data_IF_836251497838
#
_entry.id   IF_836251497838
#
_cell.length_a   1.000
_cell.length_b   1.000
_cell.length_c   1.000
_cell.angle_alpha   90.00
_cell.angle_beta   90.00
_cell.angle_gamma   90.00
#
_symmetry.space_group_name_H-M   'P 1'
#
loop_
_entity.id
_entity.type
_entity.pdbx_description
1 polymer ?
#
# COMPACT_ATOMS: atom_id res chain seq x y z
N UNK A 1 41.29 -56.66 -22.97
CA UNK A 1 40.69 -56.49 -23.87
C UNK A 1 39.35 -55.99 -23.88
N UNK A 2 38.41 -55.15 -23.82
CA UNK A 2 37.28 -54.60 -23.72
C UNK A 2 36.34 -54.71 -24.75
N UNK A 3 35.39 -55.47 -24.65
CA UNK A 3 34.38 -55.98 -25.37
C UNK A 3 33.32 -55.17 -25.19
N UNK A 4 31.93 -54.22 -25.87
CA UNK A 4 31.08 -53.90 -25.93
C UNK A 4 29.88 -55.21 -26.59
N UNK A 5 29.34 -55.76 -26.00
CA UNK A 5 28.08 -56.58 -26.68
C UNK A 5 26.48 -56.01 -26.45
N UNK A 6 26.14 -55.93 -28.06
CA UNK A 6 24.82 -55.99 -28.29
C UNK A 6 24.04 -56.74 -27.59
N UNK A 7 22.66 -56.31 -26.68
CA UNK A 7 22.41 -57.76 -25.90
C UNK A 7 20.82 -58.63 -26.94
N UNK A 8 21.22 -59.72 -26.74
CA UNK A 8 20.95 -61.25 -27.34
C UNK A 8 20.04 -61.50 -26.60
N UNK A 9 18.50 -61.95 -26.93
CA UNK A 9 17.31 -62.18 -25.81
C UNK A 9 17.16 -63.16 -25.80
N UNK A 10 17.37 -63.59 -24.27
CA UNK A 10 15.67 -64.40 -23.73
C UNK A 10 15.55 -64.00 -22.32
N UNK A 11 15.06 -64.64 -22.21
CA UNK A 11 13.93 -63.98 -20.45
C UNK A 11 14.31 -65.20 -19.88
N UNK A 12 14.78 -64.48 -18.25
CA UNK A 12 15.13 -65.12 -17.51
C UNK A 12 13.82 -64.87 -15.92
N UNK A 13 13.15 -65.56 -15.83
CA UNK A 13 11.98 -65.77 -14.93
C UNK A 13 13.14 -65.73 -13.29
N UNK A 14 12.80 -64.74 -12.88
CA UNK A 14 13.40 -64.30 -11.21
C UNK A 14 12.04 -64.06 -10.21
N UNK A 15 12.11 -64.93 -9.55
CA UNK A 15 10.81 -64.92 -8.74
C UNK A 15 11.14 -63.60 -7.17
N UNK A 16 9.90 -63.18 -7.17
CA UNK A 16 10.02 -61.56 -6.75
C UNK A 16 10.03 -61.83 -5.16
N UNK A 17 10.97 -61.40 -4.17
CA UNK A 17 10.76 -61.16 -3.36
C UNK A 17 10.49 -59.92 -3.12
N UNK A 18 9.33 -59.82 -2.33
CA UNK A 18 8.73 -58.45 -2.06
C UNK A 18 10.22 -57.59 -1.08
N UNK A 19 10.86 -56.35 -1.02
CA UNK A 19 11.26 -55.95 -0.13
C UNK A 19 10.26 -54.48 -0.07
N UNK A 20 9.58 -54.79 1.34
CA UNK A 20 8.42 -53.18 1.41
C UNK A 20 9.44 -52.61 1.51
N UNK A 21 9.36 -50.99 0.53
CA UNK A 21 9.72 -49.70 0.86
C UNK A 21 9.67 -49.13 2.20
N UNK A 22 9.89 -49.27 2.95
CA UNK A 22 9.43 -48.20 3.96
C UNK A 22 9.66 -46.98 3.67
N UNK A 23 8.40 -46.34 3.66
CA UNK A 23 7.97 -45.12 3.61
C UNK A 23 8.22 -44.19 4.93
N UNK A 24 9.45 -43.66 5.28
CA UNK A 24 9.73 -42.67 6.56
C UNK A 24 8.35 -41.83 6.22
N UNK A 25 8.05 -42.21 7.45
CA UNK A 25 6.42 -41.06 7.90
C UNK A 25 7.26 -39.33 7.66
N UNK A 26 6.80 -38.56 7.07
CA UNK A 26 6.91 -37.37 6.46
C UNK A 26 6.95 -36.36 8.13
N UNK A 27 8.54 -36.66 8.65
CA UNK A 27 8.90 -35.29 9.58
C UNK A 27 8.23 -34.29 9.89
N UNK A 28 7.64 -34.29 11.05
CA UNK A 28 6.29 -32.72 11.81
C UNK A 28 7.35 -31.57 11.37
N UNK A 29 7.23 -30.96 10.36
CA UNK A 29 7.86 -29.58 9.56
C UNK A 29 7.97 -28.76 11.04
N UNK A 30 9.09 -27.98 11.67
CA UNK A 30 9.33 -27.10 12.66
C UNK A 30 8.29 -25.79 12.03
N UNK A 31 7.17 -25.53 13.35
CA UNK A 31 6.02 -24.56 13.24
C UNK A 31 7.06 -22.98 13.03
N UNK A 32 7.09 -22.42 12.33
CA UNK A 32 7.64 -21.18 13.14
C UNK A 32 6.50 -20.47 13.33
N UNK A 33 6.77 -19.38 14.46
CA UNK A 33 5.41 -18.60 15.32
C UNK A 33 6.67 -16.97 15.26
N UNK A 34 5.11 -16.22 14.61
CA UNK A 34 5.52 -14.61 14.66
C UNK A 34 4.58 -14.01 15.51
N UNK A 35 5.44 -12.98 15.96
CA UNK A 35 4.25 -12.29 17.12
C UNK A 35 4.39 -10.73 16.60
N UNK A 36 3.04 -10.19 16.33
CA UNK A 36 3.01 -8.56 15.87
C UNK A 36 2.75 -8.05 17.21
N UNK A 37 3.71 -7.09 17.15
CA UNK A 37 4.00 -6.35 18.27
C UNK A 37 3.02 -4.51 17.76
N UNK A 38 2.47 -3.84 18.99
CA UNK A 38 2.21 -2.74 18.56
C UNK A 38 2.30 -1.49 19.76
N UNK A 39 2.70 -0.46 19.52
CA UNK A 39 3.32 0.08 20.81
C UNK A 39 2.85 1.46 20.46
N UNK A 40 2.78 2.14 21.58
CA UNK A 40 2.49 3.77 21.39
C UNK A 40 3.78 4.31 22.28
N UNK A 41 4.78 5.22 21.01
CA UNK A 41 5.67 6.39 21.95
C UNK A 41 5.08 7.60 21.91
N UNK A 42 5.12 7.78 23.12
CA UNK A 42 4.80 9.05 23.48
C UNK A 42 5.90 10.46 23.11
N UNK A 43 5.78 11.42 23.62
CA UNK A 43 5.98 12.32 23.62
C UNK A 43 5.01 14.17 23.90
N UNK A 44 5.55 15.00 25.02
CA UNK A 44 4.83 15.99 25.22
C UNK A 44 5.80 17.12 25.15
N UNK A 45 5.33 18.17 25.12
CA UNK A 45 6.12 19.59 25.41
C UNK A 45 4.88 21.16 25.76
N UNK A 46 5.43 21.70 26.50
CA UNK A 46 4.53 23.00 27.00
C UNK A 46 5.19 23.92 26.06
N UNK A 47 4.55 25.00 25.48
CA UNK A 47 4.44 25.87 24.27
C UNK A 47 3.66 27.38 25.06
N UNK A 48 4.58 28.22 25.71
CA UNK A 48 4.69 28.74 26.38
C UNK A 48 4.66 30.43 25.14
N UNK A 49 3.29 30.96 25.35
CA UNK A 49 3.28 32.02 24.01
C UNK A 49 3.36 33.39 24.97
N UNK A 50 4.22 34.60 24.83
CA UNK A 50 4.34 35.28 25.42
C UNK A 50 4.14 36.42 24.25
N UNK A 51 3.48 37.69 25.17
CA UNK A 51 3.21 39.27 24.07
C UNK A 51 2.23 38.52 23.23
N UNK A 52 1.00 37.87 23.82
CA UNK A 52 -0.14 38.01 22.58
C UNK A 52 -0.68 38.85 22.01
N UNK A 53 -1.05 40.08 22.88
CA UNK A 53 -1.23 41.63 22.71
C UNK A 53 -0.45 41.43 21.25
N UNK A 54 0.31 41.64 21.17
CA UNK A 54 1.30 42.19 19.72
C UNK A 54 1.09 40.61 18.52
N UNK A 55 0.60 39.55 18.97
CA UNK A 55 0.33 38.41 18.43
C UNK A 55 -1.23 38.50 17.53
N UNK A 56 -2.09 39.34 18.57
CA UNK A 56 -3.49 39.28 17.46
C UNK A 56 -3.53 40.60 16.42
N UNK A 57 -4.01 40.52 15.84
CA UNK A 57 -4.01 41.07 14.51
C UNK A 57 -3.19 41.28 13.53
N UNK A 58 -1.77 40.30 13.56
CA UNK A 58 -1.23 39.83 12.61
C UNK A 58 -1.68 39.12 11.66
N UNK A 59 -3.16 39.00 11.67
CA UNK A 59 -3.67 38.43 10.19
C UNK A 59 -4.58 37.01 10.04
N UNK A 60 -5.57 36.83 9.60
CA UNK A 60 -6.15 35.57 9.58
C UNK A 60 -4.98 34.59 8.68
N UNK A 61 -4.75 33.51 9.00
CA UNK A 61 -4.46 32.31 8.87
C UNK A 61 -2.37 32.79 8.94
N UNK A 62 -2.08 33.07 9.64
CA UNK A 62 -0.65 33.83 9.77
C UNK A 62 -0.64 33.02 11.44
N UNK A 63 0.46 32.69 11.81
CA UNK A 63 0.48 31.66 13.17
C UNK A 63 1.92 32.29 13.37
N UNK A 64 2.01 31.65 15.05
CA UNK A 64 3.18 31.36 16.01
C UNK A 64 3.83 29.92 15.84
N UNK A 65 4.74 29.52 15.92
CA UNK A 65 5.36 27.91 15.77
C UNK A 65 5.63 27.94 17.06
N UNK A 66 5.79 26.26 17.89
CA UNK A 66 6.45 26.28 19.14
C UNK A 66 8.43 25.55 18.20
N UNK A 67 9.13 25.54 18.95
CA UNK A 67 9.89 24.62 18.79
C UNK A 67 9.63 22.98 18.16
N UNK A 68 10.20 22.78 17.45
CA UNK A 68 10.30 20.88 17.05
C UNK A 68 10.32 20.33 18.49
N UNK A 69 9.84 18.99 18.50
CA UNK A 69 9.77 18.27 19.87
C UNK A 69 9.98 16.83 18.96
N UNK A 70 10.65 15.63 19.45
CA UNK A 70 10.56 14.40 18.68
C UNK A 70 9.69 13.47 19.66
N UNK A 71 8.68 12.41 19.14
CA UNK A 71 8.17 11.55 19.32
C UNK A 71 8.03 10.15 18.06
N UNK A 72 8.20 9.16 19.02
CA UNK A 72 7.88 7.85 18.11
C UNK A 72 8.88 8.25 16.84
N UNK A 73 10.06 9.15 17.00
CA UNK A 73 10.68 9.13 15.67
C UNK A 73 10.53 10.06 14.58
N UNK A 74 9.82 10.73 15.31
CA UNK A 74 9.19 11.76 13.88
C UNK A 74 9.11 13.14 14.79
N UNK A 75 9.86 14.52 14.05
CA UNK A 75 9.29 15.90 14.64
C UNK A 75 8.20 16.02 14.33
N UNK A 76 7.81 16.69 15.33
CA UNK A 76 6.37 17.76 15.56
C UNK A 76 6.51 18.92 16.30
N UNK A 77 5.75 20.23 15.65
CA UNK A 77 5.40 21.24 16.01
C UNK A 77 3.99 21.76 16.10
N UNK A 78 3.59 23.08 16.89
CA UNK A 78 2.38 23.57 17.48
C UNK A 78 2.22 24.74 16.37
N UNK A 79 1.01 24.53 16.14
CA UNK A 79 1.00 26.13 14.89
C UNK A 79 -0.19 27.00 15.98
N UNK A 80 0.41 28.22 16.65
CA UNK A 80 -0.90 28.71 17.21
C UNK A 80 -1.52 29.67 16.37
N UNK A 81 -2.52 30.24 15.86
CA UNK A 81 -2.95 31.14 15.26
C UNK A 81 -4.01 32.23 15.75
N UNK A 82 -3.58 33.36 16.21
CA UNK A 82 -4.31 34.40 16.91
C UNK A 82 -5.54 34.78 16.57
N UNK A 83 -5.43 35.06 15.27
CA UNK A 83 -6.75 35.63 14.22
C UNK A 83 -7.21 34.17 13.81
N UNK A 84 -7.12 32.93 14.02
CA UNK A 84 -7.96 31.78 13.56
C UNK A 84 -6.85 31.56 11.88
N UNK A 85 -7.50 30.49 11.23
CA UNK A 85 -6.83 29.61 10.44
C UNK A 85 -7.59 29.93 8.94
N UNK A 86 -8.68 30.23 9.20
CA UNK A 86 -9.67 30.25 7.93
C UNK A 86 -10.52 32.21 8.14
N UNK A 87 -10.15 31.94 6.87
CA UNK A 87 -11.46 33.92 6.44
C UNK A 87 -12.64 33.80 6.96
N UNK A 88 -13.20 32.29 6.60
CA UNK A 88 -14.48 32.37 7.10
C UNK A 88 -15.09 33.13 8.12
N UNK A 89 -14.13 32.63 9.03
CA UNK A 89 -14.44 32.45 10.58
C UNK A 89 -14.00 34.37 10.83
N UNK A 90 -13.94 34.89 10.12
CA UNK A 90 -13.94 36.52 10.41
C UNK A 90 -13.06 36.82 12.05
N UNK A 91 -11.93 36.34 12.51
CA UNK A 91 -11.06 35.99 13.45
C UNK A 91 -11.41 36.08 14.75
N UNK A 92 -12.90 35.73 14.54
CA UNK A 92 -13.22 35.13 15.74
C UNK A 92 -12.94 34.24 17.19
N UNK A 93 -12.16 33.69 16.03
CA UNK A 93 -12.04 31.87 17.22
C UNK A 93 -10.28 31.74 17.11
N UNK A 94 -9.51 31.49 17.98
CA UNK A 94 -8.11 31.56 17.80
C UNK A 94 -7.81 29.78 17.42
N UNK A 95 -6.86 29.27 16.22
CA UNK A 95 -7.18 28.25 16.14
C UNK A 95 -5.60 27.50 16.77
N UNK A 96 -5.48 26.49 17.00
CA UNK A 96 -4.07 25.48 17.21
C UNK A 96 -4.57 23.95 16.70
N UNK A 97 -2.84 23.45 15.91
CA UNK A 97 -3.02 22.77 15.16
C UNK A 97 -1.48 21.93 15.42
N UNK A 98 -0.85 20.55 15.45
CA UNK A 98 -0.28 19.63 15.54
C UNK A 98 0.32 19.40 14.65
N UNK A 99 1.32 19.84 14.06
CA UNK A 99 2.12 19.49 12.44
C UNK A 99 3.12 18.53 12.77
N UNK A 100 3.22 17.87 11.88
CA UNK A 100 4.32 16.93 11.49
C UNK A 100 5.43 17.52 10.71
N UNK A 101 6.66 17.74 11.44
CA UNK A 101 7.87 18.92 10.67
C UNK A 101 8.86 17.69 10.27
N UNK A 102 8.83 16.42 10.26
CA UNK A 102 9.60 15.69 9.71
C UNK A 102 8.75 15.05 8.52
N UNK A 103 9.65 14.60 7.64
CA UNK A 103 9.31 13.50 6.48
C UNK A 103 8.45 12.05 7.29
N UNK A 104 7.45 11.63 6.45
CA UNK A 104 7.04 10.87 7.05
C UNK A 104 5.20 10.82 6.11
N UNK A 105 5.20 9.23 5.87
CA UNK A 105 4.05 8.66 5.17
C UNK A 105 3.25 8.00 5.99
N UNK A 106 2.22 8.23 6.19
CA UNK A 106 0.95 7.55 6.96
C UNK A 106 1.29 7.10 8.00
N UNK A 107 1.76 8.19 8.76
CA UNK A 107 2.11 8.44 10.45
C UNK A 107 0.98 8.65 11.37
N UNK A 108 0.68 7.35 12.21
CA UNK A 108 -0.56 7.00 12.78
C UNK A 108 -0.02 7.74 14.36
N UNK A 109 -0.96 8.07 14.36
CA UNK A 109 -0.76 9.45 15.95
C UNK A 109 -2.20 9.42 16.56
N UNK A 110 -1.70 9.61 17.77
CA UNK A 110 -2.40 10.07 19.07
C UNK A 110 -2.20 11.37 19.61
N UNK A 111 -3.53 12.45 19.89
CA UNK A 111 -3.15 13.21 20.32
C UNK A 111 -3.79 14.00 21.29
N UNK A 112 -3.03 14.78 22.18
CA UNK A 112 -3.73 15.56 23.01
C UNK A 112 -3.44 17.24 23.20
N UNK A 113 -4.26 18.10 23.13
CA UNK A 113 -4.18 19.88 23.75
C UNK A 113 -4.99 19.86 24.68
N UNK A 114 -4.16 21.18 25.22
CA UNK A 114 -4.75 21.58 26.63
C UNK A 114 -3.92 22.83 26.72
N UNK A 115 -5.20 23.78 26.58
CA UNK A 115 -4.94 25.22 27.23
C UNK A 115 -5.36 25.25 28.45
N UNK A 116 -4.27 25.38 28.92
CA UNK A 116 -3.90 25.71 30.49
C UNK A 116 -4.48 26.67 31.49
N UNK A 117 -5.34 26.42 32.38
CA UNK A 117 -6.05 27.16 33.52
C UNK A 117 -4.56 28.01 34.02
N UNK A 118 -4.27 29.26 34.20
CA UNK A 118 -3.66 30.20 35.13
C UNK A 118 -3.94 30.85 36.17
N UNK A 119 -4.98 30.29 36.74
CA UNK A 119 -5.77 30.96 37.93
C UNK A 119 -5.32 29.52 39.17
N UNK A 120 -4.52 28.70 38.71
CA UNK A 120 -4.10 27.77 40.06
C UNK A 120 -5.42 26.50 40.29
N UNK A 121 -6.25 26.82 39.56
CA UNK A 121 -7.62 25.86 39.91
C UNK A 121 -7.85 24.49 39.11
N UNK A 122 -6.46 24.74 38.08
CA UNK A 122 -6.82 23.60 37.33
C UNK A 122 -7.24 23.06 36.15
N UNK A 123 -8.46 24.15 35.91
CA UNK A 123 -9.32 23.77 34.57
C UNK A 123 -8.90 23.82 33.81
N UNK A 124 -7.92 23.11 33.21
CA UNK A 124 -7.57 23.16 31.80
C UNK A 124 -8.69 23.14 30.56
N UNK A 125 -8.61 23.48 29.69
CA UNK A 125 -9.18 23.21 28.21
C UNK A 125 -8.83 21.87 27.53
N UNK A 126 -9.34 20.98 27.68
CA UNK A 126 -8.50 19.47 27.16
C UNK A 126 -9.13 19.32 25.61
N UNK A 127 -8.92 18.67 24.66
CA UNK A 127 -8.90 17.96 23.74
C UNK A 127 -7.72 17.16 23.64
N UNK A 128 -8.64 15.67 23.94
CA UNK A 128 -7.60 14.74 23.91
C UNK A 128 -8.72 13.74 22.88
N UNK A 129 -7.56 12.98 22.04
CA UNK A 129 -8.02 12.02 20.62
C UNK A 129 -7.48 10.93 21.40
N UNK A 130 -6.66 10.51 22.58
CA UNK A 130 -6.29 9.22 22.43
C UNK A 130 -7.58 8.23 22.75
N UNK A 131 -8.59 8.69 23.31
CA UNK A 131 -9.77 7.50 23.61
C UNK A 131 -10.86 7.00 21.78
N UNK A 132 -10.23 8.19 20.80
CA UNK A 132 -11.06 7.94 19.84
C UNK A 132 -9.91 7.06 18.52
N UNK A 133 -8.86 7.19 18.75
CA UNK A 133 -8.17 5.90 18.18
C UNK A 133 -7.08 7.19 17.18
N UNK A 134 -6.06 6.46 16.74
CA UNK A 134 -4.92 7.15 16.28
C UNK A 134 -5.65 7.85 14.81
N UNK A 135 -5.26 8.40 14.50
CA UNK A 135 -5.12 9.76 13.39
C UNK A 135 -4.14 9.45 12.32
N UNK A 136 -4.25 9.38 10.82
CA UNK A 136 -2.68 8.97 10.20
C UNK A 136 -2.57 10.19 9.53
N UNK A 137 -1.66 10.61 9.59
CA UNK A 137 -0.82 12.34 9.28
C UNK A 137 -0.25 11.63 8.16
N UNK A 138 -0.88 11.82 6.99
CA UNK A 138 -0.52 11.77 5.52
C UNK A 138 1.22 12.11 4.77
N UNK A 139 1.25 12.83 5.42
CA UNK A 139 2.75 13.40 4.70
C UNK A 139 3.49 14.95 5.85
N UNK A 140 4.46 15.01 5.70
CA UNK A 140 5.03 16.21 5.92
C UNK A 140 4.36 17.83 5.83
N UNK A 141 4.40 18.06 6.74
CA UNK A 141 3.46 19.91 6.65
C UNK A 141 2.02 19.30 7.14
N UNK A 142 1.51 18.06 7.20
CA UNK A 142 0.01 17.87 7.45
C UNK A 142 -0.01 17.98 8.64
N UNK A 143 -1.33 18.45 8.81
CA UNK A 143 -1.29 18.69 10.76
C UNK A 143 -3.03 18.66 11.11
N UNK A 144 -3.01 18.25 12.70
CA UNK A 144 -4.55 17.63 13.07
C UNK A 144 -4.87 18.81 14.14
N UNK A 145 -5.80 19.26 14.37
CA UNK A 145 -6.12 20.09 15.47
C UNK A 145 -7.77 20.99 15.19
N UNK A 146 -7.57 22.17 15.78
CA UNK A 146 -9.10 22.81 15.54
C UNK A 146 -8.73 24.44 15.19
N UNK A 147 -9.64 24.36 14.37
CA UNK A 147 -10.09 25.58 13.44
C UNK A 147 -10.63 26.74 14.76
N UNK A 148 -11.49 26.36 14.95
CA UNK A 148 -12.53 26.70 16.49
C UNK A 148 -12.40 26.25 17.62
N UNK A 149 -10.60 26.44 18.26
CA UNK A 149 -10.43 26.24 18.82
C UNK A 149 -10.86 26.63 20.43
N UNK A 150 -10.81 28.04 20.55
CA UNK A 150 -11.68 28.80 21.21
C UNK A 150 -11.85 29.98 20.72
N UNK A 151 -13.26 30.60 21.11
CA UNK A 151 -13.70 31.78 20.66
C UNK A 151 -12.77 33.16 21.48
N UNK A 152 -12.22 33.86 20.39
CA UNK A 152 -11.32 34.88 21.27
C UNK A 152 -11.29 35.80 22.09
N UNK A 153 -12.85 35.93 22.04
CA UNK A 153 -13.03 37.03 23.35
C UNK A 153 -13.05 36.51 24.79
N UNK A 154 -13.59 35.28 24.45
CA UNK A 154 -13.65 34.39 25.61
C UNK A 154 -12.55 34.13 25.90
N UNK A 155 -11.13 34.23 25.65
CA UNK A 155 -9.85 33.39 25.70
C UNK A 155 -9.43 34.90 26.74
N UNK A 156 -9.40 36.05 25.79
CA UNK A 156 -9.07 37.34 26.42
C UNK A 156 -9.62 37.94 27.50
N UNK A 157 -10.87 36.95 27.92
CA UNK A 157 -11.32 37.58 29.82
C UNK A 157 -11.50 36.24 30.08
N UNK A 158 -10.43 35.27 29.90
CA UNK A 158 -10.46 33.86 31.10
C UNK A 158 -9.20 34.13 31.40
N UNK A 159 -9.21 33.28 32.24
CA UNK A 159 -8.21 33.04 33.34
C UNK A 159 -6.83 31.85 32.74
N UNK A 160 -6.93 31.84 30.83
CA UNK A 160 -6.04 31.20 30.30
C UNK A 160 -4.76 31.86 29.65
N UNK A 161 -5.74 33.35 29.74
CA UNK A 161 -4.39 34.51 29.20
C UNK A 161 -4.06 35.48 30.64
N UNK A 162 -2.65 35.29 31.28
CA UNK A 162 -2.55 36.03 32.22
C UNK A 162 -1.02 36.60 31.87
N UNK A 163 -0.61 38.02 32.17
CA UNK A 163 0.52 38.55 31.95
C UNK A 163 0.93 38.60 30.35
N UNK A 164 -0.11 38.57 29.49
CA UNK A 164 0.15 38.47 28.17
C UNK A 164 0.50 37.36 27.55
N UNK A 165 0.39 36.24 28.57
CA UNK A 165 0.97 34.78 28.31
C UNK A 165 -0.50 33.77 28.17
N UNK A 166 -0.13 32.89 26.90
CA UNK A 166 -0.56 31.45 27.20
C UNK A 166 0.03 30.54 27.06
N UNK A 167 -0.36 29.33 27.75
CA UNK A 167 0.46 28.20 28.21
C UNK A 167 -0.62 26.80 27.59
N UNK A 168 0.03 26.45 26.33
CA UNK A 168 -0.33 25.30 25.73
C UNK A 168 0.17 24.05 25.58
N UNK A 169 -0.33 23.12 26.65
CA UNK A 169 0.66 21.56 26.72
C UNK A 169 -0.03 20.63 25.61
N UNK A 170 0.71 19.79 24.70
CA UNK A 170 0.13 18.94 23.97
C UNK A 170 1.31 17.60 24.15
N UNK A 171 0.44 16.78 23.90
CA UNK A 171 1.09 15.09 23.61
C UNK A 171 1.09 14.72 22.46
N UNK A 172 1.77 13.84 21.66
CA UNK A 172 1.40 13.24 20.57
C UNK A 172 1.96 11.89 21.07
N UNK A 173 1.49 11.06 20.62
CA UNK A 173 1.52 9.35 20.64
C UNK A 173 1.60 8.15 19.51
N UNK A 174 2.99 8.62 18.66
CA UNK A 174 2.67 7.59 17.69
C UNK A 174 3.13 6.19 17.78
N UNK A 175 2.15 5.90 16.72
CA UNK A 175 1.92 4.25 17.25
C UNK A 175 2.49 3.51 15.69
N UNK A 176 3.91 2.20 16.22
CA UNK A 176 4.46 1.47 15.92
C UNK A 176 3.87 0.16 15.65
N UNK A 177 4.36 -0.32 14.81
CA UNK A 177 3.91 -1.96 14.60
C UNK A 177 5.21 -2.41 14.06
N UNK A 178 5.42 -3.69 14.72
CA UNK A 178 6.75 -4.92 14.23
C UNK A 178 6.93 -5.93 15.07
N UNK A 179 6.82 -6.71 13.67
CA UNK A 179 7.03 -8.57 13.95
C UNK A 179 7.94 -8.87 14.56
N UNK A 180 8.24 -9.27 15.44
CA UNK A 180 9.40 -10.17 16.07
C UNK A 180 9.08 -11.53 15.83
N UNK A 181 10.08 -12.77 15.04
CA UNK A 181 9.87 -13.85 14.88
C UNK A 181 12.04 -14.45 14.78
N UNK A 182 11.82 -15.66 14.64
CA UNK A 182 13.08 -16.28 14.60
C UNK A 182 13.69 -15.55 13.41
N UNK A 183 15.04 -15.07 13.60
CA UNK A 183 15.90 -14.31 12.35
C UNK A 183 15.94 -15.30 11.38
N UNK A 184 16.01 -16.91 11.74
CA UNK A 184 16.55 -17.80 10.75
C UNK A 184 15.37 -18.62 10.45
N UNK A 185 15.16 -18.75 9.44
CA UNK A 185 14.05 -19.95 9.06
C UNK A 185 14.82 -20.83 8.09
N UNK A 186 15.37 -22.02 9.18
CA UNK A 186 16.23 -23.06 9.16
C UNK A 186 15.50 -24.10 8.35
N UNK A 187 15.04 -24.57 7.59
CA UNK A 187 14.46 -25.61 7.46
C UNK A 187 15.42 -27.01 7.26
N UNK A 188 15.20 -27.68 7.79
CA UNK A 188 16.18 -28.68 8.46
C UNK A 188 16.33 -29.53 6.88
N UNK A 189 17.49 -29.73 6.16
CA UNK A 189 17.41 -30.18 4.66
C UNK A 189 17.99 -31.36 4.57
N UNK A 190 17.16 -32.49 5.11
CA UNK A 190 17.61 -34.13 5.29
C UNK A 190 18.87 -34.34 4.65
N UNK A 191 19.72 -35.13 5.35
CA UNK A 191 20.72 -35.70 4.42
C UNK A 191 20.84 -36.37 2.83
N UNK A 192 21.67 -35.93 2.13
CA UNK A 192 21.54 -36.59 0.98
C UNK A 192 21.31 -38.08 0.56
N UNK A 193 20.37 -38.93 0.25
CA UNK A 193 20.27 -40.33 0.48
C UNK A 193 20.35 -40.77 -1.34
N UNK A 194 21.02 -39.49 -2.05
CA UNK A 194 21.32 -39.63 -3.42
C UNK A 194 22.44 -41.15 -3.65
N UNK A 195 23.26 -41.30 -3.01
CA UNK A 195 24.31 -42.50 -2.83
C UNK A 195 23.93 -43.59 -2.97
N UNK A 196 22.96 -43.98 -1.66
CA UNK A 196 22.19 -45.38 -1.28
C UNK A 196 21.18 -45.31 -2.32
N UNK A 197 20.56 -44.68 -3.10
CA UNK A 197 19.73 -44.33 -4.45
C UNK A 197 20.34 -45.08 -5.75
N UNK A 198 21.64 -44.13 -5.80
CA UNK A 198 22.16 -45.43 -6.59
C UNK A 198 23.04 -46.22 -6.92
N UNK A 199 23.58 -46.59 -5.67
CA UNK A 199 23.90 -47.91 -5.12
C UNK A 199 23.16 -49.12 -5.75
N UNK A 200 21.68 -48.67 -4.73
CA UNK A 200 20.84 -49.88 -4.79
C UNK A 200 20.25 -49.84 -6.71
N UNK A 201 20.27 -48.69 -7.39
CA UNK A 201 20.06 -49.09 -8.58
C UNK A 201 21.18 -49.36 -9.36
N UNK A 202 22.10 -49.71 -9.60
CA UNK A 202 23.21 -50.53 -10.00
C UNK A 202 22.99 -51.92 -9.25
N UNK A 203 23.18 -51.98 -8.34
CA UNK A 203 23.06 -53.40 -7.42
C UNK A 203 21.83 -54.11 -8.17
N UNK A 204 20.63 -53.22 -8.40
CA UNK A 204 19.38 -54.13 -8.75
C UNK A 204 19.36 -54.26 -10.49
N UNK A 205 20.15 -53.58 -11.44
CA UNK A 205 20.58 -53.79 -12.50
C UNK A 205 19.31 -53.51 -13.32
N UNK A 206 18.20 -52.79 -12.46
CA UNK A 206 16.86 -52.67 -13.30
C UNK A 206 16.96 -51.02 -14.23
N UNK A 207 16.62 -51.54 -15.33
CA UNK A 207 17.13 -50.67 -16.34
C UNK A 207 18.37 -49.91 -17.14
N UNK A 208 18.99 -51.15 -17.24
CA UNK A 208 20.02 -50.97 -17.28
C UNK A 208 20.64 -51.28 -18.78
N UNK A 209 20.93 -50.89 -20.06
CA UNK A 209 21.10 -50.81 -21.25
C UNK A 209 21.99 -50.86 -21.81
N UNK A 210 23.26 -51.00 -21.31
CA UNK A 210 24.79 -51.95 -21.75
C UNK A 210 24.93 -52.65 -20.96
N UNK A 211 26.05 -53.46 -21.24
CA UNK A 211 26.96 -54.87 -20.67
C UNK A 211 28.30 -54.73 -20.73
N UNK A 212 29.38 -54.45 -19.79
CA UNK A 212 30.79 -54.36 -20.04
C UNK A 212 31.34 -55.75 -19.58
N UNK A 213 32.01 -56.44 -20.67
CA UNK A 213 33.07 -58.03 -20.14
C UNK A 213 33.77 -57.69 -20.14
N UNK A 214 34.36 -57.29 -18.55
CA UNK A 214 35.94 -57.32 -18.35
C UNK A 214 36.38 -58.72 -17.49
N UNK A 215 37.63 -59.49 -17.96
CA UNK A 215 38.31 -60.66 -17.51
C UNK A 215 37.04 -61.39 -17.14
N UNK A 216 36.26 -61.58 -18.27
CA UNK A 216 35.05 -62.67 -18.16
C UNK A 216 34.06 -62.46 -17.17
N UNK A 217 34.13 -61.51 -16.43
CA UNK A 217 32.73 -61.07 -15.91
C UNK A 217 31.95 -60.12 -17.04
N UNK A 218 30.94 -60.21 -16.78
CA UNK A 218 29.62 -59.01 -17.21
C UNK A 218 29.24 -58.20 -16.57
N UNK A 219 29.44 -56.94 -16.37
CA UNK A 219 28.61 -55.80 -15.63
C UNK A 219 27.71 -55.17 -16.60
N UNK A 220 26.34 -54.78 -15.58
CA UNK A 220 25.47 -54.12 -16.42
C UNK A 220 25.28 -52.68 -15.87
N UNK A 221 25.45 -51.76 -16.78
CA UNK A 221 25.09 -50.13 -16.70
C UNK A 221 24.05 -49.14 -17.68
N UNK A 222 24.40 -48.03 -17.15
CA UNK A 222 24.00 -47.45 -18.05
C UNK A 222 23.68 -46.55 -18.63
N UNK A 223 23.80 -46.08 -19.60
CA UNK A 223 24.30 -45.35 -21.11
C UNK A 223 23.42 -43.85 -21.13
N UNK A 224 24.14 -43.03 -21.16
CA UNK A 224 23.47 -41.63 -21.19
C UNK A 224 22.56 -41.12 -22.31
N UNK A 225 22.23 -42.39 -23.02
CA UNK A 225 21.74 -42.45 -24.61
C UNK A 225 20.11 -42.21 -24.80
N UNK A 226 19.19 -43.11 -23.55
CA UNK A 226 17.96 -43.00 -23.96
C UNK A 226 17.17 -42.02 -23.73
N UNK A 227 16.76 -41.36 -24.20
CA UNK A 227 15.36 -40.55 -23.84
C UNK A 227 14.54 -41.15 -23.36
N UNK A 228 14.05 -40.73 -22.15
CA UNK A 228 12.88 -40.91 -21.44
C UNK A 228 11.52 -41.02 -22.35
N UNK A 229 11.09 -41.87 -22.76
CA UNK A 229 9.91 -42.09 -23.96
C UNK A 229 8.52 -41.44 -23.11
N UNK A 230 7.81 -40.84 -23.99
CA UNK A 230 6.61 -40.11 -22.94
C UNK A 230 5.83 -40.96 -22.33
N UNK A 231 6.06 -40.16 -21.10
CA UNK A 231 4.99 -40.54 -20.14
C UNK A 231 3.59 -40.37 -20.94
N UNK A 232 2.98 -41.43 -20.92
CA UNK A 232 1.47 -41.47 -21.02
C UNK A 232 0.51 -40.40 -20.04
N UNK A 233 0.25 -39.06 -20.06
CA UNK A 233 -0.52 -38.43 -19.63
C UNK A 233 -2.07 -38.70 -20.28
N UNK A 234 -2.58 -39.68 -18.98
CA UNK A 234 -4.12 -40.14 -19.33
C UNK A 234 -5.19 -39.26 -19.34
N UNK A 235 -5.40 -38.80 -20.27
CA UNK A 235 -6.53 -37.39 -20.63
C UNK A 235 -7.71 -37.75 -19.95
N UNK A 236 -8.31 -37.70 -19.15
CA UNK A 236 -9.85 -37.69 -18.22
C UNK A 236 -10.18 -36.61 -17.68
N UNK A 237 -11.38 -35.32 -18.80
CA UNK A 237 -12.45 -34.77 -17.76
C UNK A 237 -12.12 -33.47 -18.63
N UNK A 238 -12.79 -33.23 -19.86
CA UNK A 238 -12.78 -31.77 -20.13
C UNK A 238 -14.23 -31.54 -21.33
N UNK A 239 -15.38 -31.46 -20.66
CA UNK A 239 -16.58 -31.17 -21.45
C UNK A 239 -16.46 -30.31 -22.17
N UNK A 240 -17.01 -30.71 -23.56
CA UNK A 240 -17.59 -29.43 -24.42
C UNK A 240 -18.62 -28.08 -24.36
N UNK A 241 -18.25 -27.19 -24.77
CA UNK A 241 -19.35 -26.15 -25.03
C UNK A 241 -19.34 -26.03 -26.13
N UNK A 242 -19.90 -25.77 -27.19
CA UNK A 242 -20.08 -25.38 -28.29
C UNK A 242 -19.81 -23.88 -28.93
N UNK A 243 -19.19 -23.57 -29.87
CA UNK A 243 -19.26 -22.28 -30.02
C UNK A 243 -20.05 -22.36 -31.44
N UNK A 244 -21.04 -21.09 -31.60
CA UNK A 244 -22.02 -21.10 -32.89
C UNK A 244 -22.26 -19.76 -33.03
N UNK A 245 -21.22 -19.19 -34.20
CA UNK A 245 -21.83 -18.24 -35.23
C UNK A 245 -22.40 -17.38 -35.49
N UNK A 246 -22.44 -16.29 -35.58
CA UNK A 246 -23.18 -15.23 -36.22
C UNK A 246 -24.43 -15.44 -37.18
N UNK A 247 -25.35 -14.79 -37.08
CA UNK A 247 -25.99 -14.56 -38.46
C UNK A 247 -26.71 -12.79 -38.45
N UNK A 248 -26.37 -12.28 -39.22
CA UNK A 248 -26.91 -10.93 -39.94
C UNK A 248 -28.11 -10.90 -40.68
N UNK A 249 -29.26 -10.04 -40.42
CA UNK A 249 -30.05 -9.64 -41.03
C UNK A 249 -30.81 -8.21 -40.79
N UNK A 250 -31.00 -7.92 -42.52
CA UNK A 250 -31.21 -5.99 -42.74
C UNK A 250 -32.67 -6.10 -42.92
N UNK A 251 -33.32 -4.93 -43.14
CA UNK A 251 -34.32 -4.48 -43.71
C UNK A 251 -35.37 -3.48 -42.62
N UNK A 252 -35.78 -2.37 -42.87
CA UNK A 252 -35.57 -1.83 -44.14
C UNK A 252 -37.11 -0.92 -43.93
N UNK A 253 -37.53 0.12 -43.85
CA UNK A 253 -38.49 1.11 -44.68
C UNK A 253 -40.00 1.26 -43.63
N UNK A 254 -40.34 2.36 -43.38
CA UNK A 254 -40.08 3.46 -44.11
C UNK A 254 -41.86 4.54 -44.04
N UNK A 255 -41.32 5.65 -44.28
CA UNK A 255 -42.74 6.47 -44.52
C UNK A 255 -43.58 7.10 -43.83
N UNK A 256 -43.92 8.26 -44.07
CA UNK A 256 -45.81 8.94 -43.64
C UNK A 256 -45.84 10.02 -42.80
N UNK A 257 -45.42 11.48 -43.88
CA UNK A 257 -45.84 12.66 -43.08
C UNK A 257 -47.32 12.98 -43.38
N UNK A 258 -47.79 14.27 -42.37
CA UNK A 258 -48.60 15.21 -42.20
C UNK A 258 -48.95 15.93 -41.48
N UNK A 259 -49.07 17.00 -41.48
CA UNK A 259 -49.63 18.15 -41.05
C UNK A 259 -50.56 18.49 -39.92
N UNK A 260 -51.17 19.07 -39.16
CA UNK A 260 -51.35 20.77 -39.81
C UNK A 260 -51.37 21.85 -38.37
N UNK A 261 -50.60 22.66 -38.01
CA UNK A 261 -51.64 24.07 -37.78
C UNK A 261 -52.26 24.27 -37.02
N UNK A 262 -52.25 25.51 -35.55
CA UNK A 262 -53.20 26.78 -35.18
C UNK A 262 -53.42 25.69 -33.72
N UNK A 263 -54.46 26.45 -32.99
CA UNK A 263 -53.95 28.04 -32.33
C UNK A 263 -53.73 27.82 -30.58
N UNK A 264 -53.62 29.10 -30.32
CA UNK A 264 -53.64 30.25 -29.60
C UNK A 264 -55.15 29.87 -28.87
N UNK A 265 -55.00 30.14 -27.91
CA UNK A 265 -55.76 30.92 -26.43
C UNK A 265 -55.29 30.30 -24.82
N UNK A 266 -54.69 31.60 -23.98
CA UNK A 266 -55.08 31.82 -22.51
C UNK A 266 -55.91 31.58 -22.23
N UNK A 267 -56.47 30.55 -21.42
CA UNK A 267 -56.80 30.68 -19.41
C UNK A 267 -55.74 31.08 -18.51
N UNK A 268 -56.12 31.53 -17.84
CA UNK A 268 -56.23 31.56 -16.34
C UNK A 268 -56.68 30.41 -15.60
N UNK A 269 -56.12 29.95 -14.83
CA UNK A 269 -56.87 29.76 -13.27
C UNK A 269 -56.56 29.01 -12.32
N UNK A 270 -55.99 29.21 -10.92
CA UNK A 270 -55.14 28.62 -10.24
C UNK A 270 -55.53 26.86 -10.05
N UNK A 271 -55.52 25.98 -9.75
CA UNK A 271 -55.75 25.11 -8.89
C UNK A 271 -54.21 24.35 -8.29
N UNK A 272 -54.22 24.19 -6.77
CA UNK A 272 -53.72 23.47 -5.91
C UNK A 272 -51.81 22.78 -6.29
N UNK A 273 -51.67 22.92 -4.91
CA UNK A 273 -50.70 22.23 -4.52
C UNK A 273 -51.12 20.58 -4.91
N UNK A 274 -49.15 19.99 -4.97
CA UNK A 274 -49.15 18.57 -5.41
C UNK A 274 -47.53 18.64 -4.98
N UNK A 275 -47.19 17.77 -3.86
CA UNK A 275 -45.85 17.83 -3.20
C UNK A 275 -45.41 16.53 -4.51
N UNK A 276 -44.01 17.10 -5.00
CA UNK A 276 -43.17 16.32 -5.67
C UNK A 276 -42.08 15.31 -5.02
N UNK A 277 -42.24 14.56 -4.75
CA UNK A 277 -41.08 13.84 -3.82
C UNK A 277 -40.09 13.50 -4.78
N UNK A 278 -38.41 13.19 -4.59
CA UNK A 278 -37.58 13.19 -5.50
C UNK A 278 -37.30 12.43 -6.74
N UNK A 279 -37.56 12.46 -7.49
CA UNK A 279 -36.92 11.47 -9.31
C UNK A 279 -35.74 11.26 -8.52
N UNK A 280 -35.78 9.87 -9.08
CA UNK A 280 -34.61 9.10 -9.07
C UNK A 280 -33.74 9.47 -10.96
N UNK A 281 -32.30 9.42 -10.68
CA UNK A 281 -31.76 10.12 -12.05
C UNK A 281 -31.60 8.25 -12.76
N UNK A 282 -32.06 9.17 -13.70
CA UNK A 282 -31.97 8.11 -15.42
C UNK A 282 -30.25 8.02 -15.20
N UNK A 283 -30.04 6.12 -15.95
CA UNK A 283 -28.90 5.91 -16.07
C UNK A 283 -28.03 6.56 -16.92
N UNK A 284 -28.59 7.63 -17.81
CA UNK A 284 -27.70 8.38 -18.98
C UNK A 284 -26.84 9.38 -17.76
N UNK A 285 -27.23 9.67 -17.20
CA UNK A 285 -26.29 10.88 -16.12
C UNK A 285 -25.27 10.61 -15.38
N UNK A 286 -25.44 8.89 -15.13
CA UNK A 286 -24.35 8.18 -14.20
C UNK A 286 -23.06 8.08 -15.32
N UNK A 287 -23.48 7.34 -16.60
CA UNK A 287 -22.22 6.94 -18.04
C UNK A 287 -21.69 8.33 -18.26
N UNK A 288 -22.38 9.83 -18.15
CA UNK A 288 -22.00 10.71 -18.78
C UNK A 288 -20.79 11.00 -17.53
N UNK A 289 -21.04 10.84 -16.46
CA UNK A 289 -20.50 11.35 -15.30
C UNK A 289 -19.17 10.36 -14.76
N UNK A 290 -19.26 9.00 -15.39
CA UNK A 290 -18.13 8.18 -15.04
C UNK A 290 -17.05 8.39 -15.90
N UNK A 291 -17.56 8.72 -17.66
CA UNK A 291 -16.80 8.84 -18.52
C UNK A 291 -15.78 9.91 -18.33
N UNK A 292 -16.58 11.70 -17.47
CA UNK A 292 -15.83 12.36 -17.63
C UNK A 292 -14.83 12.65 -16.34
N UNK A 293 -14.96 11.63 -15.03
CA UNK A 293 -14.49 11.54 -14.31
C UNK A 293 -13.17 10.25 -15.02
N UNK A 294 -13.22 9.43 -15.90
CA UNK A 294 -12.27 8.51 -16.35
C UNK A 294 -11.18 9.44 -17.56
N UNK A 295 -11.47 10.63 -17.90
CA UNK A 295 -11.20 11.39 -18.59
C UNK A 295 -10.13 12.21 -18.04
N UNK A 296 -10.41 13.37 -16.60
CA UNK A 296 -9.75 13.84 -15.53
C UNK A 296 -8.49 12.69 -14.83
N UNK A 297 -9.24 11.57 -14.70
CA UNK A 297 -8.01 10.65 -14.30
C UNK A 297 -6.93 10.33 -14.64
N UNK A 298 -7.79 10.44 -16.21
CA UNK A 298 -6.36 10.14 -17.61
C UNK A 298 -4.97 11.05 -17.59
N UNK A 299 -5.62 12.37 -17.80
CA UNK A 299 -5.07 13.91 -17.49
C UNK A 299 -3.91 14.10 -16.08
N UNK A 300 -4.59 13.65 -15.15
CA UNK A 300 -3.81 13.62 -14.29
C UNK A 300 -2.23 12.46 -14.10
N UNK A 301 -2.87 11.20 -14.62
CA UNK A 301 -1.88 10.02 -14.85
C UNK A 301 -0.92 10.52 -16.06
N UNK A 302 -1.19 11.12 -16.52
CA UNK A 302 -0.70 11.51 -18.24
C UNK A 302 0.76 12.36 -17.52
N UNK A 303 -0.34 13.66 -16.12
CA UNK A 303 0.73 14.93 -15.89
C UNK A 303 1.90 14.07 -15.11
N UNK A 304 1.35 13.26 -14.13
CA UNK A 304 2.34 12.17 -13.21
C UNK A 304 2.95 11.57 -13.78
N UNK A 305 3.30 10.79 -15.07
CA UNK A 305 3.89 10.02 -15.96
C UNK A 305 4.79 11.19 -16.53
N UNK A 306 4.52 12.30 -16.79
CA UNK A 306 5.32 13.51 -17.21
C UNK A 306 6.41 14.15 -16.44
N UNK A 307 6.08 13.91 -15.28
CA UNK A 307 6.54 14.72 -14.27
C UNK A 307 7.81 13.93 -14.08
N UNK A 308 7.38 12.69 -13.38
CA UNK A 308 8.61 11.50 -13.15
C UNK A 308 9.11 11.29 -14.42
N UNK A 309 9.19 11.08 -15.65
CA UNK A 309 9.80 11.61 -16.99
C UNK A 309 10.95 12.20 -16.90
N UNK A 310 10.36 13.66 -16.26
CA UNK A 310 11.19 14.94 -16.49
C UNK A 310 12.29 15.04 -15.54
N UNK A 311 11.76 14.60 -14.12
CA UNK A 311 12.52 14.28 -12.77
C UNK A 311 13.73 13.02 -13.18
N UNK A 312 13.26 11.77 -13.74
CA UNK A 312 14.50 11.01 -14.12
C UNK A 312 15.33 11.79 -15.33
N UNK A 313 14.94 12.16 -16.20
CA UNK A 313 15.65 12.50 -17.26
C UNK A 313 16.59 13.80 -16.66
N UNK A 314 16.07 14.57 -15.78
CA UNK A 314 16.86 15.63 -14.98
C UNK A 314 18.13 15.06 -14.09
N UNK A 315 17.97 13.95 -13.33
CA UNK A 315 18.51 13.02 -12.85
C UNK A 315 19.78 12.35 -13.32
N UNK A 316 19.00 11.73 -14.56
CA UNK A 316 19.97 10.97 -15.48
C UNK A 316 21.30 12.41 -16.19
N UNK A 317 20.61 13.32 -16.33
CA UNK A 317 21.67 14.52 -16.83
C UNK A 317 22.93 14.77 -15.60
N UNK A 318 22.28 14.80 -14.32
CA UNK A 318 23.28 15.72 -13.20
C UNK A 318 24.17 14.62 -13.08
N UNK A 319 23.83 13.20 -12.73
CA UNK A 319 24.48 11.74 -12.76
C UNK A 319 25.68 12.00 -14.04
N UNK A 320 25.39 12.51 -15.41
CA UNK A 320 25.91 12.70 -16.14
C UNK A 320 27.21 13.54 -16.38
N UNK A 321 26.19 14.88 -15.74
CA UNK A 321 27.52 16.19 -15.30
C UNK A 321 28.53 16.21 -14.04
N UNK A 322 27.89 15.17 -13.29
CA UNK A 322 28.75 14.93 -12.33
C UNK A 322 30.46 13.88 -12.80
N UNK A 323 29.72 12.76 -13.39
CA UNK A 323 30.78 11.80 -13.84
C UNK A 323 31.38 12.77 -15.42
N UNK A 324 30.87 13.76 -16.20
CA UNK A 324 31.68 14.56 -16.55
C UNK A 324 33.04 15.18 -15.55
N UNK A 325 32.20 15.74 -15.16
CA UNK A 325 33.24 16.72 -14.22
C UNK A 325 34.40 16.15 -13.62
N UNK A 326 34.35 14.51 -12.93
CA UNK A 326 35.47 13.99 -12.33
C UNK A 326 35.87 13.55 -13.57
N UNK A 327 35.95 13.56 -14.96
CA UNK A 327 36.88 12.83 -16.00
C UNK A 327 37.88 14.05 -16.05
N UNK A 328 37.00 15.48 -16.14
CA UNK A 328 37.45 16.65 -16.29
C UNK A 328 38.83 16.91 -15.63
N UNK A 329 38.64 16.63 -14.11
CA UNK A 329 39.57 16.72 -13.34
C UNK A 329 40.69 16.06 -13.12
N UNK A 330 40.19 14.45 -13.84
CA UNK A 330 41.45 13.18 -13.48
C UNK A 330 42.42 13.70 -14.87
N UNK A 331 41.92 14.52 -15.82
CA UNK A 331 43.05 15.00 -16.99
C UNK A 331 43.80 16.35 -16.52
N UNK A 332 44.05 17.52 -15.88
CA UNK A 332 44.02 18.42 -15.23
C UNK A 332 45.36 17.72 -14.23
N UNK A 333 45.34 16.47 -13.86
CA UNK A 333 46.12 15.99 -12.78
C UNK A 333 47.58 15.23 -13.51
N UNK A 334 47.73 15.25 -15.19
CA UNK A 334 48.23 14.25 -15.74
C UNK A 334 49.67 15.27 -16.55
#
# INVERSE_FOLDING_TARGET
MVRILSPNSQPIYSSSSSSSLSWSAPTPTPMTTSTSMTETVNGSNLFNISGYSLLKGIGVGKCVASNTFTAGGYSWEIYFYPDGKNEQDNATYVSLFIVLASEGTDVRALFELKLLDQSGKERHKVHNQFDSGPYTIRSLGSMWGYSHFFKRTDLETSDYLKDDCLKVYFRVGVVRSYTEGPEIYSIAVPPSNVGQNLGHLFETGKGTDVNFEVDGETFAAYSEGHRSGPSQWDNEGGSKSRGRRSSWRDNGGGSGSRGTRLSRRRTSMLSRRRTQGPSTPSNEDENNQLGQFLAEQRKLLFGVFFFFLFLFLFFCFFVFCLKASDSLNSLDQA
#
